data_IF_346916529744
#
_entry.id   IF_346916529744
#
_cell.length_a   1.000
_cell.length_b   1.000
_cell.length_c   1.000
_cell.angle_alpha   90.00
_cell.angle_beta   90.00
_cell.angle_gamma   90.00
#
_symmetry.space_group_name_H-M   'P 1'
#
loop_
_entity.id
_entity.type
_entity.pdbx_description
1 polymer ?
#
# COMPACT_ATOMS: atom_id res chain seq x y z
N UNK A 1 -18.74 14.63 6.81
CA UNK A 1 -17.43 14.99 7.60
C UNK A 1 -16.21 13.92 6.68
N UNK A 2 -15.61 14.67 5.64
CA UNK A 2 -14.33 14.26 5.17
C UNK A 2 -13.39 14.09 5.65
N UNK A 3 -13.34 12.52 6.16
CA UNK A 3 -11.86 12.01 6.51
C UNK A 3 -11.40 11.87 5.02
N UNK A 4 -9.81 12.42 5.34
CA UNK A 4 -9.17 11.98 4.34
C UNK A 4 -8.55 10.43 3.71
N UNK A 5 -8.10 10.02 2.90
CA UNK A 5 -8.20 8.41 2.61
C UNK A 5 -7.29 7.87 3.19
N UNK A 6 -6.15 8.65 3.72
CA UNK A 6 -5.20 7.73 4.93
C UNK A 6 -5.61 7.80 6.00
N UNK A 7 -6.74 8.22 6.53
CA UNK A 7 -7.35 8.10 8.18
C UNK A 7 -8.39 6.88 7.57
N UNK A 8 -9.12 6.94 6.55
CA UNK A 8 -10.36 6.01 6.35
C UNK A 8 -9.45 4.36 6.33
N UNK A 9 -8.63 4.21 5.70
CA UNK A 9 -7.85 2.93 5.56
C UNK A 9 -7.61 2.38 6.98
N UNK A 10 -6.77 3.40 7.71
CA UNK A 10 -6.09 2.84 9.18
C UNK A 10 -7.48 2.96 9.91
N UNK A 11 -8.73 3.24 9.67
CA UNK A 11 -9.72 2.83 10.48
C UNK A 11 -10.80 1.48 9.85
N UNK A 12 -10.67 1.44 8.83
CA UNK A 12 -11.46 0.26 8.38
C UNK A 12 -10.49 -1.43 8.34
N UNK A 13 -9.00 -1.03 8.48
CA UNK A 13 -8.21 -1.85 8.70
C UNK A 13 -8.43 -2.65 10.39
N UNK A 14 -8.34 -1.12 11.37
CA UNK A 14 -8.68 -1.91 12.43
C UNK A 14 -9.96 -2.29 12.96
N UNK A 15 -11.08 -1.87 12.42
CA UNK A 15 -12.44 -2.48 12.38
C UNK A 15 -12.50 -4.02 12.11
N UNK A 16 -11.55 -4.57 10.56
CA UNK A 16 -11.43 -5.99 10.48
C UNK A 16 -10.45 -6.50 11.34
N UNK A 17 -9.18 -6.16 11.95
CA UNK A 17 -8.69 -6.49 13.07
C UNK A 17 -9.58 -6.93 14.27
N UNK A 18 -10.42 -6.09 14.76
CA UNK A 18 -11.16 -5.93 15.96
C UNK A 18 -12.33 -7.78 15.48
N UNK A 19 -12.72 -7.71 13.95
CA UNK A 19 -13.84 -8.46 13.49
C UNK A 19 -13.58 -9.89 13.88
N UNK A 20 -12.10 -10.18 13.32
CA UNK A 20 -11.56 -11.09 13.25
C UNK A 20 -11.02 -11.29 14.69
N UNK A 21 -10.47 -10.81 15.61
CA UNK A 21 -10.51 -10.81 16.67
C UNK A 21 -11.28 -11.76 17.69
N UNK A 22 -12.25 -11.01 17.36
CA UNK A 22 -13.82 -11.21 18.36
C UNK A 22 -14.50 -13.00 17.91
N UNK A 23 -13.97 -13.23 16.18
CA UNK A 23 -14.42 -14.03 15.88
C UNK A 23 -13.62 -15.78 16.17
N UNK A 24 -12.26 -15.13 16.52
CA UNK A 24 -11.11 -16.33 17.50
C UNK A 24 -11.21 -16.58 18.79
N UNK A 25 -11.86 -15.24 19.44
CA UNK A 25 -11.96 -15.35 20.79
C UNK A 25 -13.49 -16.26 20.99
N UNK A 26 -14.15 -15.88 19.70
CA UNK A 26 -15.79 -17.02 20.01
C UNK A 26 -15.18 -18.29 19.38
N UNK A 27 -14.11 -18.57 19.85
CA UNK A 27 -13.69 -19.87 18.96
C UNK A 27 -14.15 -20.81 17.36
N UNK A 28 -14.01 -19.62 16.35
CA UNK A 28 -14.81 -19.59 15.50
C UNK A 28 -13.33 -19.27 14.39
N UNK A 29 -13.09 -20.31 12.62
CA UNK A 29 -12.38 -20.09 11.90
C UNK A 29 -12.49 -18.58 11.43
N UNK A 30 -11.18 -17.93 11.01
CA UNK A 30 -11.38 -16.91 9.63
C UNK A 30 -11.33 -17.34 8.42
N UNK A 31 -12.54 -17.30 7.60
CA UNK A 31 -12.42 -17.52 6.39
C UNK A 31 -11.90 -16.25 5.59
N UNK A 32 -11.00 -17.00 4.27
CA UNK A 32 -10.04 -16.19 3.52
C UNK A 32 -11.52 -15.78 2.51
N UNK A 33 -11.90 -14.20 2.65
CA UNK A 33 -13.17 -13.77 1.90
C UNK A 33 -12.49 -12.18 1.51
N UNK A 34 -12.96 -11.77 0.69
CA UNK A 34 -12.96 -10.35 0.20
C UNK A 34 -14.37 -9.87 0.07
N UNK A 35 -13.84 -8.78 0.68
CA UNK A 35 -14.48 -8.01 1.48
C UNK A 35 -14.59 -6.27 0.86
N UNK A 36 -15.76 -5.57 0.72
CA UNK A 36 -15.96 -4.41 0.17
C UNK A 36 -16.18 -3.71 1.39
N UNK A 37 -16.08 -2.49 1.25
CA UNK A 37 -16.37 -1.14 2.83
C UNK A 37 -17.10 -0.76 2.17
N UNK A 38 -18.57 -0.30 2.74
CA UNK A 38 -19.72 0.90 2.24
C UNK A 38 -19.34 1.87 3.40
N UNK A 39 -19.61 3.05 2.48
CA UNK A 39 -19.54 4.04 3.24
C UNK A 39 -19.70 4.32 4.66
N UNK A 40 -20.60 3.55 4.81
CA UNK A 40 -20.92 3.20 6.62
C UNK A 40 -19.72 3.08 7.52
N UNK A 41 -18.72 2.26 6.95
CA UNK A 41 -17.64 1.52 7.58
C UNK A 41 -18.06 -0.09 7.79
N UNK A 42 -19.14 -0.34 7.24
CA UNK A 42 -19.48 -1.36 6.94
C UNK A 42 -18.65 -2.43 6.37
N UNK A 43 -17.71 -3.64 6.50
CA UNK A 43 -16.96 -4.64 5.51
C UNK A 43 -17.95 -5.80 5.26
N UNK A 44 -18.94 -5.95 3.76
CA UNK A 44 -19.56 -7.20 3.49
C UNK A 44 -18.95 -7.74 2.76
N UNK A 45 -18.76 -8.93 2.86
CA UNK A 45 -18.38 -10.35 2.15
C UNK A 45 -18.78 -9.86 0.57
N UNK A 46 -17.51 -9.57 -0.45
CA UNK A 46 -17.59 -9.53 -1.91
C UNK A 46 -17.74 -11.09 -2.70
N UNK A 47 -16.84 -11.63 -1.97
CA UNK A 47 -16.64 -13.54 -2.32
C UNK A 47 -15.84 -13.81 -1.54
N UNK A 48 -16.49 -14.52 -1.15
CA UNK A 48 -16.56 -15.84 -0.10
C UNK A 48 -14.98 -17.31 -0.27
N UNK A 49 -14.32 -17.00 -1.47
CA UNK A 49 -13.56 -18.50 -2.26
C UNK A 49 -12.81 -16.79 -2.93
N UNK A 50 -11.60 -17.22 -2.58
CA UNK A 50 -10.64 -16.92 -3.79
C UNK A 50 -10.92 -17.95 -4.80
N UNK A 51 -11.54 -18.02 -5.87
CA UNK A 51 -11.63 -18.72 -6.81
C UNK A 51 -9.96 -18.25 -7.39
N UNK A 52 -9.31 -19.23 -7.67
CA UNK A 52 -7.90 -19.33 -7.88
C UNK A 52 -7.99 -19.48 -9.39
N UNK A 53 -8.29 -17.98 -9.55
CA UNK A 53 -8.77 -17.79 -11.04
C UNK A 53 -7.11 -18.08 -11.99
N UNK A 54 -7.23 -18.99 -12.37
CA UNK A 54 -6.41 -19.64 -13.62
C UNK A 54 -6.24 -18.35 -14.60
N UNK A 55 -5.82 -17.56 -14.14
CA UNK A 55 -5.56 -16.11 -15.11
C UNK A 55 -4.76 -16.52 -16.80
N UNK A 56 -4.52 -17.81 -16.71
CA UNK A 56 -3.83 -18.42 -18.20
C UNK A 56 -2.59 -17.75 -18.39
N UNK A 57 -2.14 -17.31 -17.98
CA UNK A 57 -0.72 -16.15 -17.77
C UNK A 57 -0.30 -17.04 -19.20
N UNK A 58 0.14 -16.34 -20.23
CA UNK A 58 0.65 -16.52 -21.82
C UNK A 58 1.53 -15.52 -22.01
N UNK A 59 2.63 -15.27 -22.71
CA UNK A 59 3.18 -14.49 -23.08
C UNK A 59 2.53 -13.93 -24.36
N UNK A 60 2.46 -12.69 -24.35
CA UNK A 60 1.48 -11.92 -25.71
C UNK A 60 2.12 -12.08 -26.46
N UNK A 61 1.75 -12.81 -27.33
CA UNK A 61 2.45 -13.37 -28.89
C UNK A 61 2.56 -12.08 -30.23
N UNK A 62 2.11 -11.00 -29.71
CA UNK A 62 2.20 -10.13 -30.77
C UNK A 62 2.81 -9.12 -30.38
N UNK A 63 3.33 -8.95 -28.89
CA UNK A 63 4.28 -8.08 -28.24
C UNK A 63 5.91 -8.80 -28.61
N UNK A 64 6.90 -7.77 -29.12
CA UNK A 64 8.28 -8.61 -28.83
C UNK A 64 8.89 -8.19 -27.31
N UNK A 65 9.51 -9.24 -27.61
CA UNK A 65 10.31 -8.92 -25.78
C UNK A 65 10.95 -7.01 -25.92
N UNK A 66 10.66 -6.73 -24.70
CA UNK A 66 11.30 -5.51 -24.28
C UNK A 66 12.61 -5.83 -24.19
N UNK A 67 13.50 -5.41 -24.93
CA UNK A 67 14.64 -5.02 -24.60
C UNK A 67 15.10 -3.97 -24.17
N UNK A 68 15.84 -4.01 -22.79
CA UNK A 68 15.93 -2.42 -21.87
C UNK A 68 17.74 -2.29 -22.12
N UNK A 69 18.28 -1.39 -22.81
CA UNK A 69 19.52 -1.09 -22.38
C UNK A 69 20.25 -0.86 -21.29
N UNK A 70 21.15 -1.09 -21.42
CA UNK A 70 21.91 -0.59 -20.12
C UNK A 70 22.18 0.39 -19.90
N UNK A 71 22.02 1.80 -20.89
CA UNK A 71 22.78 3.04 -20.70
C UNK A 71 21.42 3.59 -20.41
N UNK A 72 20.21 2.96 -20.52
CA UNK A 72 18.85 3.56 -20.52
C UNK A 72 18.65 3.00 -18.75
N UNK A 73 18.72 2.46 -18.48
CA UNK A 73 18.61 2.00 -16.83
C UNK A 73 19.65 3.10 -15.77
N UNK A 74 20.87 3.63 -16.26
CA UNK A 74 22.04 3.96 -15.92
C UNK A 74 21.14 5.26 -15.81
N UNK A 75 20.69 6.00 -17.04
CA UNK A 75 20.43 7.21 -17.09
C UNK A 75 18.76 7.23 -15.81
N UNK A 76 17.88 6.07 -15.84
CA UNK A 76 16.47 6.03 -14.93
C UNK A 76 17.72 6.28 -13.90
N UNK A 77 18.43 5.63 -13.05
CA UNK A 77 18.98 5.30 -12.38
C UNK A 77 19.52 6.60 -11.30
N UNK A 78 20.53 7.62 -12.43
CA UNK A 78 20.62 8.58 -12.27
C UNK A 78 19.89 9.92 -12.00
N UNK A 79 18.41 9.63 -12.29
CA UNK A 79 17.41 10.53 -12.13
C UNK A 79 16.70 10.25 -10.90
N UNK A 80 17.07 9.23 -10.15
CA UNK A 80 16.36 8.52 -9.55
C UNK A 80 16.63 9.84 -8.42
N UNK A 81 16.05 10.48 -7.25
CA UNK A 81 16.22 10.70 -5.88
C UNK A 81 15.86 9.61 -5.04
N UNK A 82 16.77 8.98 -4.72
CA UNK A 82 16.65 7.68 -4.04
C UNK A 82 16.97 8.04 -2.34
N UNK A 83 16.99 9.35 -2.16
CA UNK A 83 16.62 9.89 -0.64
C UNK A 83 15.33 10.62 0.09
N UNK A 84 14.80 9.97 0.52
CA UNK A 84 13.51 11.01 1.51
C UNK A 84 14.09 11.82 1.89
N UNK A 85 13.57 13.29 1.23
CA UNK A 85 14.24 14.44 1.75
C UNK A 85 14.28 14.78 3.13
N UNK A 86 13.90 13.71 3.92
CA UNK A 86 13.93 14.28 5.56
C UNK A 86 15.61 13.56 5.22
N UNK A 87 16.00 12.87 5.53
CA UNK A 87 17.06 12.20 5.48
C UNK A 87 18.06 12.78 5.53
N UNK A 88 18.09 14.01 4.76
CA UNK A 88 19.60 14.55 4.34
C UNK A 88 19.49 16.17 5.75
N UNK A 89 18.01 16.19 5.90
CA UNK A 89 18.21 17.19 6.98
C UNK A 89 18.48 16.22 8.46
N UNK A 90 17.92 14.91 8.77
CA UNK A 90 18.45 14.02 10.00
C UNK A 90 20.02 13.93 10.07
N UNK A 91 20.75 13.73 8.66
CA UNK A 91 22.24 13.24 8.60
C UNK A 91 22.49 14.47 8.95
N UNK A 92 22.60 15.48 7.80
CA UNK A 92 23.85 16.80 7.76
C UNK A 92 23.39 17.93 8.93
N UNK A 93 21.91 18.02 9.41
CA UNK A 93 22.06 19.13 10.53
C UNK A 93 21.23 18.52 11.41
N UNK A 94 21.26 16.98 11.97
CA UNK A 94 21.02 16.37 13.35
C UNK A 94 19.70 16.70 13.47
N UNK A 95 18.86 16.88 12.99
CA UNK A 95 17.23 17.35 13.02
C UNK A 95 17.08 16.59 13.94
N UNK A 96 15.67 16.85 14.56
CA UNK A 96 14.88 15.24 15.19
C UNK A 96 14.30 15.03 14.00
N UNK A 97 14.22 13.66 14.01
CA UNK A 97 12.89 13.06 12.62
C UNK A 97 11.87 13.46 12.91
N UNK A 98 11.06 14.32 13.74
CA UNK A 98 9.79 14.45 13.75
C UNK A 98 9.40 15.73 13.27
N UNK A 99 10.44 16.86 13.64
CA UNK A 99 10.77 18.28 13.21
C UNK A 99 11.23 18.04 11.89
N UNK A 100 11.60 17.41 11.12
CA UNK A 100 12.04 17.33 9.46
C UNK A 100 10.99 16.71 8.72
N UNK A 101 10.12 15.83 9.23
CA UNK A 101 9.04 15.26 8.56
C UNK A 101 8.13 16.40 8.61
N UNK A 102 8.00 17.13 9.67
CA UNK A 102 7.02 18.35 9.55
C UNK A 102 7.38 19.36 8.46
N UNK A 103 8.81 20.00 8.56
CA UNK A 103 9.50 20.45 7.54
C UNK A 103 9.12 20.40 6.05
N UNK A 104 9.48 19.01 5.91
CA UNK A 104 9.48 18.21 4.39
C UNK A 104 7.95 18.33 4.23
N UNK A 105 7.39 18.55 4.90
CA UNK A 105 5.78 18.45 4.44
C UNK A 105 5.02 19.45 4.22
N UNK A 106 5.67 20.29 5.26
CA UNK A 106 5.15 22.14 4.80
C UNK A 106 6.17 22.54 3.33
N UNK A 107 7.32 22.59 2.96
CA UNK A 107 8.06 22.91 2.30
C UNK A 107 7.90 22.68 0.66
N UNK A 108 6.94 21.37 0.41
CA UNK A 108 6.59 20.63 -0.68
C UNK A 108 4.88 20.80 -0.49
#
# INVERSE_FOLDING_TARGET
MRIDANTSLCVDVDKEIKRQTKLLNEGKEVEPVTLNLEETGQAIVASSKGDDLDYRFTSEPNLPLLQLEVAWIKEAESKLNNSLEFEYYVRHYRMQPSDTIELVVRLF
#
